data_IF_775644165679
#
_entry.id   IF_775644165679
#
_cell.length_a   1.000
_cell.length_b   1.000
_cell.length_c   1.000
_cell.angle_alpha   90.00
_cell.angle_beta   90.00
_cell.angle_gamma   90.00
#
_symmetry.space_group_name_H-M   'P 1'
#
loop_
_entity.id
_entity.type
_entity.pdbx_description
1 polymer ?
#
# COMPACT_ATOMS: atom_id res chain seq x y z
N UNK A 1 19.44 7.87 3.72
CA UNK A 1 19.92 7.02 2.40
C UNK A 1 18.53 7.53 1.68
N UNK A 2 18.70 7.57 0.41
CA UNK A 2 17.72 8.02 -0.42
C UNK A 2 17.26 6.49 -1.57
N UNK A 3 16.40 7.20 -2.16
CA UNK A 3 15.78 5.95 -3.52
C UNK A 3 16.74 5.34 -3.88
N UNK A 4 17.26 6.40 -4.65
CA UNK A 4 18.39 7.07 -5.69
C UNK A 4 19.82 6.47 -5.49
N UNK A 5 20.15 6.78 -4.09
CA UNK A 5 21.31 6.20 -3.30
C UNK A 5 21.10 4.85 -3.01
N UNK A 6 19.67 4.10 -2.95
CA UNK A 6 19.78 2.61 -2.13
C UNK A 6 19.68 2.13 -3.93
N UNK A 7 19.24 2.34 -5.06
CA UNK A 7 18.59 2.05 -5.86
C UNK A 7 20.37 1.73 -7.08
N UNK A 8 21.26 2.81 -6.54
CA UNK A 8 22.72 2.65 -7.13
C UNK A 8 23.62 1.61 -6.47
N UNK A 9 22.98 1.01 -5.69
CA UNK A 9 23.45 -0.54 -4.54
C UNK A 9 23.08 -1.41 -5.32
N UNK A 10 21.87 -1.39 -6.15
CA UNK A 10 21.33 -2.67 -6.67
C UNK A 10 21.84 -3.26 -8.22
N UNK A 11 22.17 -4.19 -8.31
CA UNK A 11 22.45 -5.31 -9.58
C UNK A 11 21.53 -5.50 -10.15
N UNK A 12 20.05 -5.51 -10.04
CA UNK A 12 19.27 -6.26 -10.22
C UNK A 12 18.54 -5.35 -11.04
N UNK A 13 17.64 -5.67 -12.06
CA UNK A 13 16.32 -4.22 -12.34
C UNK A 13 15.44 -4.60 -11.31
N UNK A 14 14.40 -3.45 -11.11
CA UNK A 14 13.46 -3.51 -10.16
C UNK A 14 11.90 -4.58 -10.69
N UNK A 15 11.67 -5.25 -10.16
CA UNK A 15 10.47 -5.72 -10.96
C UNK A 15 8.56 -5.09 -10.83
N UNK A 16 9.12 -4.18 -10.02
CA UNK A 16 7.72 -2.99 -10.22
C UNK A 16 8.24 -2.36 -8.89
N UNK A 17 7.83 -1.28 -8.62
CA UNK A 17 6.75 -0.34 -7.18
C UNK A 17 5.44 -0.62 -7.38
N UNK A 18 5.58 -0.99 -5.80
CA UNK A 18 3.93 -1.79 -5.64
C UNK A 18 3.33 -0.57 -4.41
N UNK A 19 2.69 0.24 -5.05
CA UNK A 19 2.15 1.89 -4.02
C UNK A 19 1.06 1.15 -3.04
N UNK A 20 0.62 1.16 -1.41
CA UNK A 20 -0.68 1.22 -0.83
C UNK A 20 -1.28 1.89 -1.41
N UNK A 21 -1.07 3.30 -1.95
CA UNK A 21 -1.98 4.52 -2.38
C UNK A 21 -1.58 5.52 -3.05
N UNK A 22 -2.34 6.40 -3.89
CA UNK A 22 -1.77 7.16 -4.53
C UNK A 22 -1.84 8.73 -3.75
N UNK A 23 -1.70 8.74 -2.63
CA UNK A 23 -1.71 10.15 -1.64
C UNK A 23 0.29 10.66 -1.91
N UNK A 24 0.20 11.91 -2.13
CA UNK A 24 1.53 12.67 -2.65
C UNK A 24 2.82 11.89 -1.51
N UNK A 25 2.50 12.15 -0.56
CA UNK A 25 3.37 11.89 0.50
C UNK A 25 4.36 9.75 0.07
N UNK A 26 2.89 9.17 -0.57
CA UNK A 26 3.17 7.82 -0.75
C UNK A 26 3.93 7.54 -2.24
N UNK A 27 4.32 8.45 -3.16
CA UNK A 27 4.58 8.50 -4.20
C UNK A 27 5.79 9.66 -5.13
N UNK A 28 6.08 10.50 -3.59
CA UNK A 28 7.42 11.51 -3.72
C UNK A 28 8.61 10.78 -4.25
N UNK A 29 8.79 9.30 -4.43
CA UNK A 29 9.77 8.65 -4.80
C UNK A 29 9.64 8.21 -6.18
N UNK A 30 9.02 8.64 -7.07
CA UNK A 30 8.65 8.02 -7.76
C UNK A 30 9.73 8.40 -8.97
N UNK A 31 9.98 9.65 -8.73
CA UNK A 31 11.27 10.32 -10.21
C UNK A 31 12.07 9.89 -10.00
N UNK A 32 12.54 9.53 -8.86
CA UNK A 32 13.69 8.47 -8.57
C UNK A 32 14.13 7.05 -9.12
N UNK A 33 13.27 6.54 -9.45
CA UNK A 33 12.74 5.29 -9.77
C UNK A 33 12.79 4.84 -11.46
N UNK A 34 13.74 4.24 -12.22
CA UNK A 34 13.86 3.99 -13.24
C UNK A 34 12.75 4.17 -14.10
N UNK A 35 12.07 4.91 -15.42
CA UNK A 35 10.66 5.39 -16.03
C UNK A 35 10.22 3.95 -16.34
N UNK A 36 11.37 2.86 -16.86
CA UNK A 36 10.70 1.86 -17.26
C UNK A 36 9.91 0.35 -16.29
N UNK A 37 10.38 1.00 -15.08
CA UNK A 37 9.95 0.26 -14.19
C UNK A 37 8.37 0.22 -14.08
N UNK A 38 7.35 -0.90 -14.12
CA UNK A 38 5.96 -0.77 -13.80
C UNK A 38 5.61 -0.55 -12.60
N UNK A 39 4.53 0.30 -12.59
CA UNK A 39 4.09 1.01 -10.81
C UNK A 39 2.69 1.02 -11.03
N UNK A 40 2.45 -0.47 -9.32
CA UNK A 40 1.19 -1.03 -9.09
C UNK A 40 0.37 -0.42 -7.93
N UNK A 41 -0.92 -0.42 -8.10
CA UNK A 41 -1.94 0.57 -7.06
C UNK A 41 -3.08 -0.44 -7.24
N UNK A 42 -3.87 0.08 -5.84
CA UNK A 42 -5.05 -1.18 -6.07
C UNK A 42 -6.38 0.33 -6.83
N UNK A 43 -7.13 -0.93 -7.63
CA UNK A 43 -8.02 -0.70 -8.04
C UNK A 43 -8.90 0.89 -7.81
N UNK A 44 -9.00 1.47 -8.92
CA UNK A 44 -10.09 2.62 -8.37
C UNK A 44 -8.94 3.88 -7.98
N UNK A 45 -7.62 3.68 -8.00
CA UNK A 45 -6.48 4.55 -7.11
C UNK A 45 -6.78 5.85 -7.92
N UNK A 46 -6.34 5.88 -9.58
CA UNK A 46 -6.27 6.59 -10.58
C UNK A 46 -7.30 7.70 -10.58
N UNK A 47 -8.36 7.21 -10.64
CA UNK A 47 -9.94 8.09 -10.75
C UNK A 47 -10.18 8.20 -9.48
N UNK A 48 -9.56 8.29 -7.92
CA UNK A 48 -10.00 8.82 -6.20
C UNK A 48 -9.91 10.07 -6.84
N UNK A 49 -10.88 10.57 -6.17
CA UNK A 49 -10.53 12.52 -5.26
C UNK A 49 -10.93 12.58 -4.44
N UNK A 50 -10.36 13.02 -3.69
CA UNK A 50 -10.41 13.79 -2.19
C UNK A 50 -10.66 14.81 -2.14
N UNK A 51 -10.98 15.76 -1.12
CA UNK A 51 -11.43 17.40 -1.36
C UNK A 51 -9.57 17.81 -0.85
N UNK A 52 -9.39 17.18 0.18
CA UNK A 52 -7.90 16.78 1.04
C UNK A 52 -6.71 16.73 -0.34
N UNK A 53 -7.20 16.26 -1.18
CA UNK A 53 -6.40 16.17 -2.25
C UNK A 53 -5.93 16.70 -3.57
N UNK A 54 -7.16 17.21 -3.38
CA UNK A 54 -7.68 18.59 -4.44
C UNK A 54 -5.76 19.30 -5.06
N UNK A 55 -5.41 19.81 -4.48
CA UNK A 55 -4.11 20.73 -4.31
C UNK A 55 -2.80 19.75 -4.72
N UNK A 56 -2.74 18.75 -4.43
CA UNK A 56 -2.10 17.69 -4.42
C UNK A 56 -1.92 17.13 -5.80
N UNK A 57 -2.93 16.98 -6.44
CA UNK A 57 -3.52 16.45 -7.75
C UNK A 57 -2.55 16.19 -8.83
N UNK A 58 -2.33 17.26 -9.24
CA UNK A 58 -1.42 17.96 -10.52
C UNK A 58 -0.09 17.46 -9.95
N UNK A 59 0.72 17.32 -8.75
CA UNK A 59 2.01 16.80 -8.51
C UNK A 59 1.98 15.52 -8.77
N UNK A 60 1.01 15.08 -8.04
CA UNK A 60 1.05 13.87 -8.00
C UNK A 60 1.23 13.23 -9.89
N UNK A 61 -0.01 13.53 -10.21
CA UNK A 61 0.16 13.23 -12.05
C UNK A 61 1.00 13.35 -12.37
N UNK A 62 1.79 14.13 -12.09
CA UNK A 62 3.17 14.80 -12.96
C UNK A 62 4.39 13.71 -12.47
N UNK A 63 4.28 13.46 -10.74
CA UNK A 63 5.07 12.34 -10.42
C UNK A 63 4.87 10.77 -11.48
N UNK A 64 3.47 10.41 -11.47
CA UNK A 64 3.18 9.34 -12.12
C UNK A 64 3.79 9.42 -14.03
N UNK A 65 3.10 10.29 -14.62
CA UNK A 65 3.93 10.88 -15.70
C UNK A 65 5.28 10.28 -16.03
N UNK A 66 6.17 10.88 -14.98
CA UNK A 66 7.46 10.43 -15.36
C UNK A 66 8.04 8.97 -14.93
N UNK A 67 6.75 8.23 -14.05
CA UNK A 67 7.37 6.68 -14.00
C UNK A 67 6.96 5.73 -14.56
N UNK A 68 7.25 4.58 -14.78
CA UNK A 68 6.52 3.63 -15.76
C UNK A 68 5.15 3.65 -15.70
N UNK A 69 4.64 2.41 -16.47
CA UNK A 69 3.18 2.49 -16.76
C UNK A 69 2.43 2.24 -15.41
N UNK A 70 1.44 3.04 -14.94
CA UNK A 70 0.64 2.72 -13.97
C UNK A 70 -0.57 1.56 -14.43
N UNK A 71 -0.63 0.80 -13.80
CA UNK A 71 -1.37 -0.68 -13.62
C UNK A 71 -2.14 -1.02 -12.18
N UNK A 72 -3.34 -1.22 -12.41
CA UNK A 72 -4.40 -1.78 -11.49
C UNK A 72 -4.19 -3.21 -10.83
N UNK A 73 -3.71 -3.76 -9.68
CA UNK A 73 -4.13 -4.65 -9.39
C UNK A 73 -5.90 -5.31 -9.54
N UNK A 74 -5.45 -6.58 -9.96
CA UNK A 74 -6.78 -7.03 -10.44
C UNK A 74 -6.83 -8.45 -9.13
N UNK A 75 -7.32 -7.94 -8.22
CA UNK A 75 -7.06 -8.94 -7.33
C UNK A 75 -8.41 -10.08 -7.37
N UNK A 76 -7.79 -11.03 -6.72
CA UNK A 76 -8.84 -12.55 -6.61
C UNK A 76 -9.67 -12.58 -5.47
N UNK A 77 -10.35 -13.27 -5.19
CA UNK A 77 -11.34 -13.80 -3.90
C UNK A 77 -10.36 -14.27 -2.74
N UNK A 78 -10.78 -13.77 -1.60
CA UNK A 78 -10.00 -14.54 -0.68
C UNK A 78 -10.02 -16.12 -0.18
N UNK A 79 -9.75 -17.06 -0.62
CA UNK A 79 -10.21 -18.27 0.04
C UNK A 79 -10.92 -18.52 1.31
N UNK A 80 -9.85 -18.24 2.10
CA UNK A 80 -10.63 -17.54 3.76
C UNK A 80 -12.04 -16.58 3.87
N UNK A 81 -12.25 -15.59 3.45
CA UNK A 81 -13.48 -14.52 2.97
C UNK A 81 -13.01 -13.81 3.66
N UNK A 82 -11.44 -13.32 4.52
CA UNK A 82 -11.10 -12.77 5.42
C UNK A 82 -11.02 -11.24 5.06
N UNK A 83 -10.40 -10.92 3.90
CA UNK A 83 -10.38 -9.56 2.88
C UNK A 83 -10.93 -9.77 1.85
N UNK A 84 -11.09 -8.80 0.97
CA UNK A 84 -12.15 -8.11 -0.22
C UNK A 84 -11.55 -8.58 -1.03
N UNK A 85 -9.87 -8.57 -1.16
CA UNK A 85 -9.27 -9.34 -2.46
C UNK A 85 -7.67 -9.14 -2.02
N UNK A 86 -7.18 -10.62 -2.87
CA UNK A 86 -5.92 -10.71 -2.53
C UNK A 86 -5.33 -11.29 -3.92
N UNK A 87 -3.68 -11.07 -3.76
CA UNK A 87 -3.13 -11.64 -5.26
C UNK A 87 -1.70 -12.03 -4.76
N UNK A 88 -1.06 -12.98 -4.96
CA UNK A 88 0.14 -13.66 -5.00
C UNK A 88 0.81 -12.92 -5.70
N UNK A 89 2.02 -12.01 -5.57
CA UNK A 89 2.42 -10.69 -6.94
C UNK A 89 3.24 -11.85 -7.72
N UNK A 90 3.67 -12.86 -7.25
CA UNK A 90 5.10 -13.69 -8.07
C UNK A 90 4.94 -14.63 -8.41
N UNK A 91 3.85 -15.51 -7.73
CA UNK A 91 3.19 -16.42 -7.45
C UNK A 91 3.57 -17.89 -6.68
N UNK A 92 4.65 -17.48 -5.89
CA UNK A 92 5.56 -18.26 -4.89
C UNK A 92 5.44 -17.62 -3.12
N UNK A 93 4.39 -17.11 -3.30
CA UNK A 93 3.81 -16.81 -1.44
C UNK A 93 4.50 -15.72 -0.77
N UNK A 94 6.05 -15.40 -1.70
CA UNK A 94 7.24 -14.46 -0.94
C UNK A 94 6.23 -13.09 -0.58
N UNK A 95 5.20 -12.96 -1.73
CA UNK A 95 5.11 -10.83 -1.21
C UNK A 95 3.27 -11.47 -2.07
N UNK A 96 2.35 -10.78 -0.95
CA UNK A 96 1.14 -10.90 -1.22
C UNK A 96 0.36 -9.36 -1.25
N UNK A 97 -0.24 -8.73 -1.82
CA UNK A 97 -1.33 -7.42 -2.13
C UNK A 97 -2.70 -8.28 -1.38
N UNK A 98 -2.93 -7.50 -0.48
CA UNK A 98 -4.32 -7.49 0.42
C UNK A 98 -5.18 -6.17 0.00
N UNK A 99 -6.24 -6.34 -0.19
CA UNK A 99 -6.89 -4.98 -1.02
C UNK A 99 -8.04 -4.66 0.35
N UNK A 100 -7.37 -3.47 1.05
CA UNK A 100 -8.03 -2.90 2.90
C UNK A 100 -8.70 -1.44 2.30
N UNK A 101 -9.43 -2.02 1.39
CA UNK A 101 -10.33 -0.04 1.07
C UNK A 101 -10.67 0.18 1.98
N UNK A 102 -11.40 1.80 1.99
CA UNK A 102 -11.02 3.13 2.52
C UNK A 102 -10.83 3.88 2.86
N UNK A 103 -9.49 4.11 3.53
CA UNK A 103 -8.62 5.72 3.76
C UNK A 103 -8.58 5.55 1.74
N UNK A 104 -8.33 5.14 0.63
CA UNK A 104 -8.66 5.09 -0.50
C UNK A 104 -9.13 3.83 -0.79
N UNK A 105 -9.78 4.25 -2.20
CA UNK A 105 -10.59 2.92 -2.53
C UNK A 105 -9.75 1.92 -2.98
N UNK A 106 -8.71 1.75 -3.56
CA UNK A 106 -7.62 0.78 -3.57
C UNK A 106 -6.32 0.74 -2.46
N UNK A 107 -6.55 1.27 -1.54
CA UNK A 107 -5.55 1.25 -0.39
C UNK A 107 -5.38 -0.06 -0.44
N UNK A 108 -4.08 -0.89 -0.30
CA UNK A 108 -3.55 -2.15 -0.49
C UNK A 108 -2.69 -2.19 0.57
N UNK A 109 -2.04 -3.44 1.85
CA UNK A 109 -1.89 -3.61 2.34
C UNK A 109 -0.88 -4.70 1.79
N UNK A 110 0.27 -4.70 2.10
CA UNK A 110 1.31 -5.86 1.68
C UNK A 110 1.59 -6.88 2.85
N UNK A 111 1.43 -8.27 2.54
CA UNK A 111 2.40 -9.56 3.46
C UNK A 111 3.57 -9.60 2.58
N UNK A 112 4.32 -9.66 3.12
CA UNK A 112 5.99 -10.28 2.82
C UNK A 112 6.88 -11.13 3.40
N UNK A 113 7.37 -12.17 3.11
CA UNK A 113 8.05 -13.10 3.74
C UNK A 113 9.69 -13.39 3.34
N UNK A 114 9.94 -12.29 4.33
CA UNK A 114 11.55 -12.43 4.69
C UNK A 114 12.21 -13.37 5.31
N UNK A 115 13.74 -13.76 4.90
CA UNK A 115 14.78 -14.85 6.05
C UNK A 115 14.35 -14.58 7.72
N UNK A 116 14.36 -12.98 7.87
CA UNK A 116 13.66 -12.65 9.52
C UNK A 116 12.25 -12.72 10.26
N UNK A 117 11.47 -13.18 9.08
CA UNK A 117 9.84 -13.45 9.37
C UNK A 117 9.39 -12.75 8.66
N UNK A 118 7.94 -13.03 8.78
CA UNK A 118 7.06 -12.04 7.52
C UNK A 118 6.64 -10.56 8.28
N UNK A 119 6.47 -9.74 7.40
CA UNK A 119 6.35 -8.35 7.67
C UNK A 119 5.23 -8.02 6.78
N UNK A 120 3.81 -7.38 7.67
CA UNK A 120 3.06 -6.70 7.01
C UNK A 120 2.52 -5.03 7.21
N UNK A 121 2.91 -4.54 5.68
CA UNK A 121 2.75 -3.59 5.46
C UNK A 121 1.39 -2.75 5.66
N UNK A 122 1.13 -2.24 6.10
CA UNK A 122 -0.21 -1.94 6.46
C UNK A 122 -0.95 -0.95 5.52
N UNK A 123 0.27 0.18 5.30
CA UNK A 123 -0.21 1.36 4.77
C UNK A 123 -0.67 2.96 5.21
N UNK A 124 -1.47 3.20 5.24
CA UNK A 124 -2.39 4.39 5.79
C UNK A 124 -3.42 3.41 5.94
N UNK A 125 -4.03 2.19 6.52
CA UNK A 125 -5.14 1.57 7.15
C UNK A 125 -4.77 2.28 8.65
N UNK A 126 -3.78 2.74 8.91
CA UNK A 126 -3.52 3.20 9.95
C UNK A 126 -2.13 4.05 9.94
N UNK A 127 -2.24 5.42 10.37
CA UNK A 127 -1.12 6.01 10.46
C UNK A 127 -0.11 6.08 11.70
N UNK A 128 -0.66 5.70 12.67
CA UNK A 128 0.53 5.48 14.12
C UNK A 128 0.05 4.15 14.64
N UNK A 129 0.86 4.04 15.45
CA UNK A 129 0.98 2.87 16.54
C UNK A 129 0.17 3.09 17.58
N UNK A 130 -0.34 4.21 18.31
CA UNK A 130 -1.68 4.23 18.90
C UNK A 130 -2.74 4.02 18.48
N UNK A 131 -3.11 4.42 16.71
CA UNK A 131 -4.22 4.35 16.11
C UNK A 131 -4.39 2.43 15.91
N UNK A 132 -3.52 2.27 15.56
CA UNK A 132 -2.91 0.19 15.37
C UNK A 132 -3.90 -0.29 16.32
N UNK A 133 -2.84 0.44 17.29
CA UNK A 133 -3.10 -1.08 19.02
C UNK A 133 -4.85 -0.35 19.36
N UNK A 134 -5.44 0.87 19.16
CA UNK A 134 -6.63 1.45 19.55
C UNK A 134 -7.97 1.31 18.56
N UNK A 135 -7.15 1.36 17.59
CA UNK A 135 -8.48 0.32 16.34
C UNK A 135 -8.69 1.78 15.57
N UNK A 136 -8.22 2.98 15.69
CA UNK A 136 -8.05 4.08 15.30
C UNK A 136 -7.75 4.13 13.77
N UNK A 137 -8.73 4.53 12.68
CA UNK A 137 -8.34 5.08 11.27
C UNK A 137 -8.21 6.18 11.06
N UNK A 138 -7.65 6.23 10.11
CA UNK A 138 -7.06 7.94 9.70
C UNK A 138 -8.13 9.04 9.88
N UNK A 139 -8.99 8.67 10.25
CA UNK A 139 -9.88 9.73 10.62
C UNK A 139 -10.75 10.29 8.90
N UNK A 140 -10.32 12.16 9.25
CA UNK A 140 -11.11 12.63 7.77
C UNK A 140 -9.92 12.76 6.47
N UNK A 141 -8.96 11.61 6.93
CA UNK A 141 -8.24 11.66 5.61
C UNK A 141 -8.45 10.26 5.12
N UNK A 142 -9.31 9.81 5.39
CA UNK A 142 -10.08 8.45 4.47
C UNK A 142 -11.12 8.64 3.65
N UNK A 143 -11.37 8.55 2.86
CA UNK A 143 -12.81 8.67 1.88
C UNK A 143 -13.99 8.24 2.31
N UNK A 144 -13.42 6.65 2.98
CA UNK A 144 -14.62 6.15 3.75
C UNK A 144 -14.53 5.67 4.91
N UNK A 145 -14.46 6.21 5.76
CA UNK A 145 -14.33 6.44 7.37
C UNK A 145 -14.99 4.84 7.93
N UNK A 146 -15.96 4.08 7.89
CA UNK A 146 -16.36 2.55 7.80
C UNK A 146 -16.10 1.74 7.44
N UNK A 147 -15.72 1.72 5.88
CA UNK A 147 -14.72 0.96 5.17
C UNK A 147 -13.32 0.85 5.94
N UNK A 148 -12.63 1.68 6.22
CA UNK A 148 -11.37 1.92 6.74
C UNK A 148 -11.42 1.28 7.89
N UNK A 149 -12.20 1.55 8.97
CA UNK A 149 -12.57 0.84 10.31
C UNK A 149 -12.82 -0.47 10.35
N UNK A 150 -13.28 -1.18 9.62
CA UNK A 150 -13.40 -3.00 8.70
C UNK A 150 -12.08 -3.10 7.99
N UNK A 151 -11.60 -2.59 7.52
CA UNK A 151 -10.09 -2.81 7.18
C UNK A 151 -8.97 -2.84 7.90
N UNK A 152 -9.01 -1.46 9.07
CA UNK A 152 -7.83 -1.97 9.94
C UNK A 152 -8.65 -3.28 10.96
N UNK A 153 -9.89 -3.12 11.46
CA UNK A 153 -10.07 -4.47 12.03
C UNK A 153 -9.57 -5.84 11.65
N UNK A 154 -9.60 -6.04 10.22
CA UNK A 154 -9.40 -7.14 9.61
C UNK A 154 -8.06 -7.37 10.02
N UNK A 155 -7.01 -6.35 9.66
CA UNK A 155 -5.90 -6.37 9.30
C UNK A 155 -5.17 -6.82 10.93
N UNK A 156 -5.81 -6.34 12.13
CA UNK A 156 -5.42 -6.19 13.79
C UNK A 156 -5.66 -7.65 14.01
N UNK A 157 -6.80 -8.12 13.41
CA UNK A 157 -7.33 -9.79 13.64
C UNK A 157 -6.18 -10.62 12.91
N UNK A 158 -5.76 -10.58 12.04
CA UNK A 158 -4.84 -11.26 11.81
C UNK A 158 -3.10 -11.20 11.70
N UNK A 159 -3.05 -9.83 12.73
CA UNK A 159 -1.83 -9.53 13.25
C UNK A 159 -1.75 -10.17 14.84
N UNK A 160 -3.05 -10.04 15.69
CA UNK A 160 -3.41 -11.07 16.57
C UNK A 160 -3.36 -12.13 16.89
N UNK A 161 -3.77 -13.30 15.47
CA UNK A 161 -3.44 -15.18 15.39
C UNK A 161 -1.91 -15.19 14.64
N UNK A 162 -1.46 -14.54 14.27
CA UNK A 162 0.33 -14.46 13.87
C UNK A 162 0.99 -13.25 14.74
N UNK A 163 1.24 -13.71 15.82
CA UNK A 163 2.08 -12.10 16.69
C UNK A 163 3.53 -12.44 16.67
N UNK A 164 3.76 -13.52 15.91
CA UNK A 164 5.15 -12.88 15.04
C UNK A 164 5.53 -12.19 13.89
N UNK A 165 4.38 -11.35 13.57
CA UNK A 165 3.89 -11.41 12.30
C UNK A 165 4.40 -9.40 12.61
N UNK A 166 5.37 -9.17 12.12
CA UNK A 166 6.08 -7.27 12.34
C UNK A 166 5.23 -6.68 11.30
N UNK A 167 4.29 -5.56 12.30
CA UNK A 167 3.33 -4.88 11.55
C UNK A 167 4.14 -3.38 11.40
N UNK A 168 4.52 -2.62 10.07
CA UNK A 168 4.71 -1.44 9.65
C UNK A 168 3.48 -0.74 9.26
N UNK A 169 3.63 0.50 9.92
CA UNK A 169 2.45 1.43 9.58
C UNK A 169 2.91 2.77 8.77
N UNK A 170 1.74 3.64 8.10
CA UNK A 170 2.18 4.47 6.91
C UNK A 170 3.07 5.34 7.77
N UNK A 171 2.67 6.12 9.01
CA UNK A 171 3.02 6.80 9.47
C UNK A 171 4.01 7.09 10.72
N UNK A 172 5.25 6.22 10.75
CA UNK A 172 5.91 6.18 11.93
C UNK A 172 7.24 6.85 11.96
#
# INVERSE_FOLDING_TARGET
MTIQEWLALQTEPLAGVFLTHLHLDHVMGLPDVPSATPVYAGPGEPAASQFLNLFSRGTIDRMLERSGPLREWSYEGDPDGRFSGIIDIFGDASVWAIHVPGHSPGSTAYLVRTPSGAKLLVGDASHTRWGWENGVEPGTFSLDGPRSVESLAVLRELAREFPQLEVYLGHQ
#
